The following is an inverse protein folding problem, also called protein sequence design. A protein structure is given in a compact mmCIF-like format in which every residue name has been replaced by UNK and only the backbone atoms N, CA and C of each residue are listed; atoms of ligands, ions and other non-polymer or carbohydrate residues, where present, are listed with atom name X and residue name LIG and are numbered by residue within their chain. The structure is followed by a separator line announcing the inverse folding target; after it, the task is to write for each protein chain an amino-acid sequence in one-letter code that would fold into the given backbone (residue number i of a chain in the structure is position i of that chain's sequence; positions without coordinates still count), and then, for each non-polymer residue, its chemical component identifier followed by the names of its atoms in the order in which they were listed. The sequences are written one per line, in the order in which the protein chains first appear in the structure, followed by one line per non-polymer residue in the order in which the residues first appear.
data_IF_702746859139
#
_entry.id   IF_702746859139
#
_cell.length_a   1.000
_cell.length_b   1.000
_cell.length_c   1.000
_cell.angle_alpha   90.00
_cell.angle_beta   90.00
_cell.angle_gamma   90.00
#
_symmetry.space_group_name_H-M   'P 1'
#
loop_
_entity.id
_entity.type
_entity.pdbx_description
1 polymer ?
#
# COMPACT_ATOMS: atom_id res chain seq x y z
N UNK A 1 -24.16 34.34 -58.00
CA UNK A 1 -23.01 34.18 -57.34
C UNK A 1 -23.03 33.86 -55.23
N UNK A 2 -23.01 32.82 -54.92
CA UNK A 2 -23.86 32.90 -53.52
C UNK A 2 -21.86 32.64 -52.74
N UNK A 3 -21.83 33.82 -51.64
CA UNK A 3 -20.39 33.64 -51.13
C UNK A 3 -20.60 32.53 -49.86
N UNK A 4 -19.95 31.67 -49.77
CA UNK A 4 -19.70 30.67 -49.08
C UNK A 4 -18.83 31.28 -47.73
N UNK A 5 -19.59 31.54 -46.97
CA UNK A 5 -18.77 31.92 -45.37
C UNK A 5 -18.18 30.69 -44.83
N UNK A 6 -17.14 29.98 -44.60
CA UNK A 6 -16.74 29.20 -43.79
C UNK A 6 -16.41 29.67 -42.88
N UNK A 7 -17.65 29.21 -41.45
CA UNK A 7 -16.70 29.48 -39.95
C UNK A 7 -15.70 28.93 -39.74
N UNK A 8 -14.44 29.55 -39.39
CA UNK A 8 -13.65 28.99 -38.56
C UNK A 8 -14.07 28.89 -37.18
N UNK A 9 -14.37 27.57 -36.88
CA UNK A 9 -14.41 27.08 -35.67
C UNK A 9 -13.26 26.88 -34.60
N UNK A 10 -13.23 27.91 -33.87
CA UNK A 10 -12.00 27.33 -32.89
C UNK A 10 -12.33 26.75 -31.61
N UNK A 11 -11.41 25.48 -31.89
CA UNK A 11 -11.35 24.50 -30.70
C UNK A 11 -10.66 24.77 -29.76
N UNK A 12 -11.07 25.75 -28.12
CA UNK A 12 -10.56 26.24 -27.43
C UNK A 12 -9.98 24.49 -26.45
N UNK A 13 -9.08 23.96 -26.67
CA UNK A 13 -8.66 22.61 -25.96
C UNK A 13 -8.13 23.16 -24.96
N UNK A 14 -9.25 23.23 -23.34
CA UNK A 14 -8.36 23.29 -22.21
C UNK A 14 -7.70 22.09 -21.89
N UNK A 15 -6.55 22.66 -22.02
CA UNK A 15 -5.58 21.60 -21.22
C UNK A 15 -5.68 22.44 -19.73
N UNK A 16 -6.52 20.99 -18.99
CA UNK A 16 -6.74 20.67 -17.10
C UNK A 16 -5.18 20.45 -17.64
N UNK A 17 -4.21 21.67 -16.52
CA UNK A 17 -2.90 20.70 -16.15
C UNK A 17 -3.30 20.32 -14.97
N UNK A 18 -3.14 19.05 -15.46
CA UNK A 18 -2.49 17.66 -14.41
C UNK A 18 -1.29 18.50 -13.43
N UNK A 19 -0.70 18.82 -12.50
CA UNK A 19 -0.11 19.32 -12.27
C UNK A 19 0.24 18.11 -10.96
N UNK A 20 0.95 17.07 -11.80
CA UNK A 20 1.31 15.82 -11.13
C UNK A 20 2.50 16.70 -10.09
N UNK A 21 2.44 16.37 -8.65
CA UNK A 21 3.55 16.35 -8.02
C UNK A 21 4.29 15.35 -8.15
N UNK A 22 5.85 15.81 -8.80
CA UNK A 22 6.79 14.66 -8.92
C UNK A 22 6.89 14.80 -7.56
N UNK A 23 6.63 13.23 -7.41
CA UNK A 23 7.66 12.98 -5.79
C UNK A 23 9.05 12.85 -5.63
N UNK A 24 9.49 13.37 -4.74
CA UNK A 24 11.13 13.49 -4.26
C UNK A 24 11.92 12.37 -5.17
N UNK A 25 11.69 11.51 -6.23
CA UNK A 25 12.92 10.81 -6.41
C UNK A 25 14.03 11.62 -7.92
N UNK A 26 14.67 11.56 -7.28
CA UNK A 26 15.91 12.40 -7.79
C UNK A 26 15.80 11.20 -9.08
N UNK A 27 16.90 11.62 -9.91
CA UNK A 27 17.29 10.21 -11.41
C UNK A 27 18.05 9.31 -10.85
N UNK A 28 17.44 7.82 -11.53
CA UNK A 28 18.30 6.78 -10.96
C UNK A 28 19.57 6.22 -11.07
N UNK A 29 20.42 6.46 -10.64
CA UNK A 29 21.45 5.68 -11.09
C UNK A 29 21.26 3.93 -11.42
N UNK A 30 21.56 3.22 -12.35
CA UNK A 30 21.23 2.15 -12.73
C UNK A 30 22.54 1.46 -11.86
N UNK A 31 21.99 0.66 -10.80
CA UNK A 31 22.65 -0.10 -10.15
C UNK A 31 22.53 -0.03 -8.11
N UNK A 32 21.26 0.99 -8.04
CA UNK A 32 20.84 1.02 -6.79
C UNK A 32 20.16 1.58 -6.22
N UNK A 33 19.37 -0.23 -6.13
CA UNK A 33 18.06 -0.08 -5.15
C UNK A 33 17.59 0.87 -4.06
N UNK A 34 17.06 1.14 -4.37
CA UNK A 34 16.16 2.98 -3.26
C UNK A 34 16.34 2.26 -2.23
N UNK A 35 17.54 2.34 -1.49
CA UNK A 35 17.32 2.44 0.23
C UNK A 35 16.32 3.39 0.63
N UNK A 36 15.23 3.01 0.80
CA UNK A 36 13.87 3.50 1.68
C UNK A 36 15.58 3.85 3.28
N UNK A 37 15.89 4.74 3.52
CA UNK A 37 16.84 5.33 4.69
C UNK A 37 16.59 5.16 5.98
N UNK A 38 15.52 4.55 6.29
CA UNK A 38 15.61 3.77 7.31
C UNK A 38 14.64 2.41 7.50
N UNK A 39 14.76 1.91 6.67
CA UNK A 39 14.16 0.36 6.73
C UNK A 39 14.95 -0.55 5.62
N UNK A 40 15.90 0.31 5.30
CA UNK A 40 16.62 -0.45 3.82
C UNK A 40 17.68 -1.63 4.18
N UNK A 41 17.90 -1.83 5.85
CA UNK A 41 18.50 -2.97 6.22
C UNK A 41 18.01 -4.34 6.93
N UNK A 42 15.84 -4.47 6.20
CA UNK A 42 15.56 -5.52 6.80
C UNK A 42 15.30 -6.67 5.42
N UNK A 43 15.49 -6.05 3.75
CA UNK A 43 15.28 -6.99 3.11
C UNK A 43 16.39 -7.04 2.08
N UNK A 44 17.35 -6.96 1.96
CA UNK A 44 18.76 -7.16 1.86
C UNK A 44 19.25 -7.91 2.38
N UNK A 45 19.09 -8.54 3.65
CA UNK A 45 20.09 -9.31 3.79
C UNK A 45 20.11 -10.43 3.19
N UNK A 46 21.55 -10.90 2.65
CA UNK A 46 21.35 -12.48 2.26
C UNK A 46 20.91 -13.48 3.28
N UNK A 47 19.96 -14.30 2.80
CA UNK A 47 20.04 -15.53 3.74
C UNK A 47 20.61 -15.70 4.32
N UNK A 48 20.77 -16.10 5.54
CA UNK A 48 22.45 -16.99 6.33
C UNK A 48 22.67 -18.12 5.57
N UNK A 49 23.89 -18.54 5.24
CA UNK A 49 24.44 -19.57 3.96
C UNK A 49 23.68 -20.59 4.14
N UNK A 50 22.95 -20.82 5.01
CA UNK A 50 22.28 -22.72 4.75
C UNK A 50 20.67 -21.85 5.27
N UNK A 51 19.81 -21.19 5.26
CA UNK A 51 19.07 -20.77 5.58
C UNK A 51 18.14 -21.40 4.29
N UNK A 52 17.23 -22.02 4.78
CA UNK A 52 15.91 -22.50 4.51
C UNK A 52 14.70 -22.06 4.61
N UNK A 53 14.41 -21.08 3.07
CA UNK A 53 13.21 -19.91 3.29
C UNK A 53 11.96 -21.21 3.87
N UNK A 54 11.06 -20.42 4.55
CA UNK A 54 9.46 -20.21 4.88
C UNK A 54 9.07 -20.81 3.69
N UNK A 55 7.96 -21.86 4.52
CA UNK A 55 6.83 -22.14 3.19
C UNK A 55 5.92 -21.00 3.35
N UNK A 56 4.78 -20.90 2.52
CA UNK A 56 3.59 -20.09 3.04
C UNK A 56 2.97 -20.42 4.05
N UNK A 57 2.70 -21.90 4.28
CA UNK A 57 2.03 -22.74 5.23
C UNK A 57 2.90 -21.64 6.84
N UNK A 58 4.06 -22.16 6.62
CA UNK A 58 4.94 -21.60 8.01
C UNK A 58 4.69 -19.89 8.20
N UNK A 59 4.63 -19.52 6.78
CA UNK A 59 4.47 -18.11 6.99
C UNK A 59 2.83 -17.51 7.53
N UNK A 60 2.44 -18.46 7.45
CA UNK A 60 0.58 -17.62 7.89
C UNK A 60 0.69 -18.29 9.61
N UNK A 61 1.09 -19.71 9.67
CA UNK A 61 1.08 -19.83 11.08
C UNK A 61 2.19 -18.67 11.76
N UNK A 62 3.00 -18.30 11.45
CA UNK A 62 3.47 -17.26 12.56
C UNK A 62 3.05 -15.82 12.36
N UNK A 63 2.34 -15.59 11.31
CA UNK A 63 1.35 -14.75 11.26
C UNK A 63 0.03 -14.67 12.14
N UNK A 64 -0.25 -16.00 12.16
CA UNK A 64 -1.86 -16.10 12.89
C UNK A 64 -0.98 -15.65 14.49
N UNK A 65 -0.01 -16.82 15.02
CA UNK A 65 0.76 -16.56 16.00
C UNK A 65 1.01 -14.90 16.59
N UNK A 66 1.60 -14.21 15.18
CA UNK A 66 1.83 -12.77 16.11
C UNK A 66 0.52 -12.01 15.98
N UNK A 67 -0.96 -12.41 15.03
CA UNK A 67 -2.22 -11.54 15.43
C UNK A 67 -2.49 -12.12 16.98
N UNK A 68 -2.55 -13.55 17.59
CA UNK A 68 -3.24 -13.52 18.55
C UNK A 68 -2.29 -13.25 19.91
N UNK A 69 -0.96 -13.42 19.92
CA UNK A 69 0.01 -12.61 21.14
C UNK A 69 -0.14 -11.18 20.83
N UNK A 70 0.21 -10.40 19.89
CA UNK A 70 -0.26 -9.02 19.85
C UNK A 70 -1.32 -8.26 20.27
N UNK A 71 -2.18 -8.77 19.17
CA UNK A 71 -3.04 -7.65 19.04
C UNK A 71 -4.74 -8.38 19.48
N UNK A 72 -4.19 -9.66 19.89
CA UNK A 72 -6.21 -9.95 20.57
C UNK A 72 -6.82 -11.05 19.45
N UNK A 73 -7.75 -11.16 19.81
CA UNK A 73 -8.84 -12.24 19.25
C UNK A 73 -9.60 -11.44 18.16
N UNK A 74 -9.89 -10.37 18.05
CA UNK A 74 -10.74 -9.97 17.00
C UNK A 74 -9.88 -9.68 15.55
N UNK A 75 -8.75 -9.73 15.91
CA UNK A 75 -8.18 -10.22 13.91
C UNK A 75 -8.14 -11.31 14.02
N UNK A 76 -8.18 -11.21 12.20
CA UNK A 76 -8.01 -12.81 11.72
C UNK A 76 -7.18 -12.53 10.27
N UNK A 77 -6.31 -13.49 10.46
CA UNK A 77 -5.66 -13.47 8.75
C UNK A 77 -6.04 -13.46 7.65
N UNK A 78 -6.66 -12.76 6.42
CA UNK A 78 -7.23 -13.30 5.36
C UNK A 78 -6.12 -13.96 4.20
N UNK A 79 -5.34 -13.00 4.41
CA UNK A 79 -4.72 -13.64 3.08
C UNK A 79 -3.09 -13.87 3.33
N UNK A 80 -2.49 -14.48 2.91
CA UNK A 80 -0.43 -14.42 2.40
C UNK A 80 -0.58 -14.73 1.01
N UNK A 81 0.32 -13.45 0.42
CA UNK A 81 1.46 -13.69 -0.33
C UNK A 81 2.52 -14.41 -0.60
N UNK A 82 2.97 -14.94 -1.53
CA UNK A 82 4.44 -15.28 -1.72
C UNK A 82 4.97 -14.48 -3.01
N UNK A 83 6.15 -13.64 -2.30
CA UNK A 83 7.28 -13.29 -3.37
C UNK A 83 8.21 -13.55 -3.16
N UNK A 84 9.05 -13.38 -4.37
CA UNK A 84 10.31 -13.69 -4.14
C UNK A 84 11.02 -13.47 -3.89
N UNK A 85 11.10 -12.27 -3.11
CA UNK A 85 11.69 -11.70 -1.69
C UNK A 85 11.11 -11.85 -0.63
N UNK A 86 10.14 -12.38 -0.43
CA UNK A 86 9.42 -11.98 0.89
C UNK A 86 8.19 -11.90 0.76
N UNK A 87 7.23 -12.62 2.14
CA UNK A 87 5.44 -12.70 2.45
C UNK A 87 5.07 -11.44 2.61
N UNK A 88 3.90 -11.33 2.00
CA UNK A 88 3.08 -10.03 2.65
C UNK A 88 1.85 -10.64 3.04
N UNK A 89 0.77 -10.51 4.22
CA UNK A 89 -0.07 -10.94 4.62
C UNK A 89 -0.85 -9.68 5.05
N UNK A 90 -2.21 -10.16 5.03
CA UNK A 90 -3.41 -8.86 5.33
C UNK A 90 -4.22 -9.32 6.41
N UNK A 91 -4.62 -8.61 7.86
CA UNK A 91 -5.19 -8.70 8.55
C UNK A 91 -6.76 -7.37 8.32
N UNK A 92 -7.30 -8.73 9.25
CA UNK A 92 -9.09 -8.33 8.81
C UNK A 92 -9.81 -8.05 10.59
N UNK A 93 -10.92 -7.15 10.82
CA UNK A 93 -11.25 -7.51 12.29
C UNK A 93 -12.65 -8.13 11.69
N UNK A 94 -12.70 -9.17 12.66
CA UNK A 94 -13.72 -10.03 12.67
C UNK A 94 -15.48 -9.19 12.63
N UNK A 95 -15.12 -8.65 13.39
CA UNK A 95 -16.44 -7.68 14.17
C UNK A 95 -16.57 -6.84 13.41
N UNK A 96 -16.35 -6.00 12.56
CA UNK A 96 -16.32 -5.03 11.21
C UNK A 96 -16.34 -5.56 9.62
N UNK A 97 -15.61 -6.51 9.32
CA UNK A 97 -15.12 -6.84 8.01
C UNK A 97 -13.91 -5.63 6.86
N UNK A 98 -13.75 -4.87 7.86
CA UNK A 98 -12.89 -4.02 7.35
C UNK A 98 -11.57 -4.81 7.73
N UNK A 99 -10.24 -4.72 6.64
CA UNK A 99 -9.10 -5.27 6.60
C UNK A 99 -8.38 -4.28 7.90
N UNK A 100 -7.16 -4.43 9.03
CA UNK A 100 -6.81 -3.64 10.06
C UNK A 100 -5.74 -3.11 9.14
N UNK A 101 -4.73 -4.01 9.26
CA UNK A 101 -3.32 -3.99 8.71
C UNK A 101 -2.67 -4.92 7.28
N UNK A 102 -1.64 -4.42 7.13
CA UNK A 102 -0.86 -5.18 6.10
C UNK A 102 0.46 -5.47 6.62
N UNK A 103 1.04 -6.46 6.55
CA UNK A 103 2.54 -6.92 7.23
C UNK A 103 3.07 -7.38 6.25
N UNK A 104 4.53 -7.45 6.24
CA UNK A 104 5.82 -7.78 5.80
C UNK A 104 5.99 -9.21 6.53
N UNK A 105 6.92 -10.39 5.89
CA UNK A 105 7.39 -11.27 6.31
C UNK A 105 9.01 -11.41 5.87
N UNK A 106 10.08 -11.92 6.27
CA UNK A 106 11.43 -12.10 6.17
C UNK A 106 11.19 -13.41 5.42
N UNK A 107 11.48 -14.08 4.43
CA UNK A 107 11.22 -15.28 4.07
C UNK A 107 11.90 -16.34 5.03
N UNK A 108 13.29 -16.06 5.20
CA UNK A 108 14.33 -16.85 6.18
C UNK A 108 14.01 -16.49 7.61
N UNK A 109 14.02 -15.75 8.14
CA UNK A 109 14.10 -15.34 9.55
C UNK A 109 12.47 -15.56 10.10
N UNK A 110 11.20 -15.69 9.23
CA UNK A 110 9.68 -14.71 9.98
C UNK A 110 9.78 -13.80 10.83
N UNK A 111 10.84 -12.95 10.45
CA UNK A 111 10.23 -11.66 10.97
C UNK A 111 9.25 -10.59 10.38
N UNK A 112 8.50 -10.18 11.48
CA UNK A 112 7.24 -9.55 10.81
C UNK A 112 7.44 -8.00 10.92
N UNK A 113 6.91 -7.21 9.90
CA UNK A 113 7.23 -5.63 10.49
C UNK A 113 5.54 -5.06 9.19
N UNK A 114 5.18 -4.03 9.60
CA UNK A 114 4.20 -3.52 8.79
C UNK A 114 4.58 -3.33 7.58
N UNK A 115 3.54 -3.01 6.57
CA UNK A 115 3.90 -2.88 5.52
C UNK A 115 4.33 -1.61 5.07
N UNK A 116 5.11 -1.04 4.43
CA UNK A 116 5.50 0.33 4.26
C UNK A 116 4.72 1.13 3.37
N UNK A 117 4.19 2.16 2.65
CA UNK A 117 3.69 2.94 1.98
C UNK A 117 2.19 3.32 3.06
N UNK A 118 1.18 2.95 1.65
CA UNK A 118 -0.60 2.68 2.25
C UNK A 118 -0.71 2.67 3.53
N UNK A 119 -0.49 1.22 3.84
CA UNK A 119 -0.66 1.13 5.95
C UNK A 119 -0.21 2.03 6.83
N UNK A 120 1.39 2.24 6.07
CA UNK A 120 1.94 3.22 7.22
C UNK A 120 1.23 4.61 7.45
N UNK A 121 0.93 5.00 5.97
CA UNK A 121 0.86 6.29 5.73
C UNK A 121 -0.86 6.54 5.39
N UNK A 122 -1.45 5.87 4.96
CA UNK A 122 -2.98 6.26 5.35
C UNK A 122 -3.80 5.39 6.25
N UNK A 123 -3.50 4.16 7.22
CA UNK A 123 -4.28 3.59 7.85
C UNK A 123 -4.53 4.50 8.83
N UNK A 124 -5.57 4.88 8.99
CA UNK A 124 -6.33 5.98 9.69
C UNK A 124 -6.15 5.25 11.45
N UNK A 125 -6.63 3.89 11.65
CA UNK A 125 -6.72 3.52 12.72
C UNK A 125 -5.10 2.73 12.83
N UNK A 126 -4.80 2.31 12.45
CA UNK A 126 -3.60 0.84 13.09
C UNK A 126 -2.42 1.51 12.00
N UNK A 127 -2.34 2.46 11.26
CA UNK A 127 -1.15 3.43 10.87
C UNK A 127 -0.12 3.92 11.40
N UNK A 128 0.91 3.77 11.42
CA UNK A 128 2.20 4.82 12.48
C UNK A 128 1.69 6.09 12.96
N UNK A 129 1.07 6.62 11.80
CA UNK A 129 0.36 8.12 11.99
C UNK A 129 -0.78 7.89 13.02
N UNK A 130 -1.46 7.09 13.19
CA UNK A 130 -3.31 6.69 13.38
C UNK A 130 -2.97 6.97 15.09
N UNK A 131 -3.86 6.82 15.72
CA UNK A 131 -3.56 7.58 17.53
C UNK A 131 -3.15 5.85 18.17
N UNK A 132 -3.42 5.28 17.12
CA UNK A 132 -3.37 3.82 17.80
C UNK A 132 -2.02 2.97 18.71
N UNK A 133 -0.89 3.85 17.51
CA UNK A 133 0.51 3.58 17.83
C UNK A 133 1.16 4.66 18.73
N UNK A 134 1.08 5.64 18.96
CA UNK A 134 1.65 6.81 19.50
C UNK A 134 1.14 6.30 21.05
N UNK A 135 0.19 5.56 21.30
CA UNK A 135 -0.01 5.43 23.42
C UNK A 135 1.07 4.84 23.52
N UNK A 136 1.61 3.82 23.29
CA UNK A 136 2.17 2.90 23.85
C UNK A 136 3.93 2.47 23.63
N UNK A 137 4.51 3.61 24.10
CA UNK A 137 5.73 3.15 24.71
C UNK A 137 6.72 2.69 23.69
N UNK A 138 7.39 3.38 22.78
CA UNK A 138 8.58 2.48 22.20
C UNK A 138 9.41 4.23 21.96
N UNK A 139 9.25 5.23 21.90
CA UNK A 139 9.96 6.75 21.82
C UNK A 139 9.72 7.29 22.84
N UNK A 140 9.43 6.92 24.29
CA UNK A 140 9.78 8.02 25.11
C UNK A 140 11.10 8.52 25.93
N UNK A 141 11.73 9.29 25.13
CA UNK A 141 13.32 9.87 25.17
C UNK A 141 13.00 11.12 25.98
N UNK A 142 13.07 11.97 26.84
CA UNK A 142 12.99 13.53 26.76
C UNK A 142 13.59 13.99 26.09
N UNK A 143 13.81 14.46 25.48
CA UNK A 143 14.39 15.68 24.63
C UNK A 143 14.29 16.26 23.14
N UNK A 144 13.67 15.50 22.56
CA UNK A 144 13.61 16.36 21.20
C UNK A 144 12.02 17.24 20.47
N UNK A 145 11.49 18.02 21.79
CA UNK A 145 10.17 18.90 21.01
C UNK A 145 10.80 19.51 19.64
N UNK A 146 10.36 19.44 18.75
CA UNK A 146 9.99 20.38 17.65
C UNK A 146 8.61 20.99 17.67
N UNK A 147 8.86 21.84 18.46
CA UNK A 147 7.23 22.62 18.48
C UNK A 147 7.35 23.77 17.01
N UNK A 148 6.19 23.60 16.29
CA UNK A 148 6.43 23.98 14.55
C UNK A 148 4.74 23.55 14.84
N UNK A 149 4.36 24.96 15.31
CA UNK A 149 2.57 25.27 14.73
C UNK A 149 2.93 25.33 12.99
N UNK A 150 2.14 24.35 12.31
CA UNK A 150 1.82 24.62 10.95
C UNK A 150 1.14 24.23 9.92
N UNK A 151 -0.28 24.01 10.45
CA UNK A 151 -0.87 23.56 9.37
C UNK A 151 -0.92 22.36 9.00
N UNK A 152 -0.85 20.98 10.08
CA UNK A 152 -1.03 19.77 10.10
C UNK A 152 -2.45 19.63 9.49
N UNK A 153 -3.43 19.25 8.36
CA UNK A 153 -4.89 18.60 8.01
C UNK A 153 -5.19 17.81 8.96
N UNK A 154 -5.68 17.69 9.78
CA UNK A 154 -6.40 16.94 10.94
C UNK A 154 -6.80 15.78 10.32
N UNK A 155 -5.60 14.87 10.71
CA UNK A 155 -6.38 12.92 10.28
C UNK A 155 -7.71 13.06 9.96
N UNK A 156 -8.09 11.95 9.23
CA UNK A 156 -10.03 11.61 9.56
C UNK A 156 -9.73 11.09 10.57
N UNK A 157 -10.59 10.79 11.27
CA UNK A 157 -11.11 10.54 12.49
C UNK A 157 -11.36 8.74 12.24
N UNK A 158 -10.97 7.89 12.90
CA UNK A 158 -10.02 6.56 13.02
C UNK A 158 -11.49 5.96 11.83
N UNK A 159 -12.68 5.99 12.15
CA UNK A 159 -13.93 5.67 11.71
C UNK A 159 -14.45 6.53 10.92
N UNK A 160 -14.28 7.56 9.71
CA UNK A 160 -14.49 8.16 9.49
C UNK A 160 -14.57 8.05 7.77
N UNK A 161 -16.02 7.60 7.27
CA UNK A 161 -16.29 7.07 5.96
C UNK A 161 -15.48 8.06 4.90
N UNK A 162 -14.96 6.92 4.24
CA UNK A 162 -13.98 7.40 2.92
C UNK A 162 -15.29 7.93 2.18
N UNK A 163 -14.77 9.27 1.34
CA UNK A 163 -16.00 9.87 0.59
C UNK A 163 -15.36 9.27 -0.30
N UNK A 164 -14.55 8.66 -1.29
CA UNK A 164 -14.17 7.61 -1.88
C UNK A 164 -14.65 6.31 -2.01
N UNK A 165 -15.58 6.06 -2.73
CA UNK A 165 -16.63 4.41 -2.80
C UNK A 165 -15.50 3.52 -3.61
N UNK A 166 -14.93 2.47 -2.98
CA UNK A 166 -14.32 1.11 -3.70
C UNK A 166 -14.27 1.05 -4.94
N UNK A 167 -16.01 1.24 -6.26
CA UNK A 167 -15.18 1.04 -7.26
C UNK A 167 -15.01 2.51 -8.12
N UNK A 168 -14.88 3.58 -7.48
CA UNK A 168 -14.00 4.66 -7.91
C UNK A 168 -12.45 4.74 -7.55
N UNK A 169 -12.12 4.11 -6.55
CA UNK A 169 -10.92 3.72 -6.18
C UNK A 169 -10.35 2.83 -7.62
N UNK A 170 -10.98 1.72 -7.50
CA UNK A 170 -10.59 0.74 -8.80
C UNK A 170 -10.32 1.60 -9.86
N UNK A 171 -11.72 2.26 -10.20
CA UNK A 171 -10.99 3.67 -11.52
C UNK A 171 -9.70 4.49 -11.51
N UNK A 172 -9.54 4.81 -10.38
CA UNK A 172 -8.42 6.00 -10.26
C UNK A 172 -6.84 4.80 -10.57
N UNK A 173 -7.55 3.67 -9.78
CA UNK A 173 -6.03 2.42 -10.23
C UNK A 173 -5.95 2.21 -11.42
N UNK A 174 -7.10 1.73 -12.22
CA UNK A 174 -6.59 1.60 -13.39
C UNK A 174 -6.40 2.65 -14.33
N UNK A 175 -7.19 3.74 -14.15
CA UNK A 175 -6.53 4.78 -14.90
C UNK A 175 -5.02 5.44 -14.51
N UNK A 176 -4.24 5.37 -13.39
CA UNK A 176 -3.03 4.94 -13.16
C UNK A 176 -2.30 3.82 -13.74
N UNK A 177 -2.30 2.45 -14.01
CA UNK A 177 -2.06 1.46 -14.45
C UNK A 177 -2.11 2.12 -15.93
N UNK A 178 -3.07 2.27 -16.67
CA UNK A 178 -2.87 3.10 -18.14
C UNK A 178 -2.12 3.95 -18.21
N UNK A 179 -1.52 4.33 -17.72
CA UNK A 179 -0.50 5.90 -17.93
C UNK A 179 0.87 5.20 -17.31
N UNK A 180 0.94 4.22 -16.43
CA UNK A 180 2.71 3.83 -15.89
C UNK A 180 2.60 2.51 -16.09
N UNK A 181 2.11 1.70 -16.28
CA UNK A 181 2.13 0.18 -16.98
C UNK A 181 1.16 -0.14 -17.48
N UNK A 182 1.51 -0.02 -18.91
CA UNK A 182 0.55 -0.34 -19.99
C UNK A 182 0.28 -2.09 -20.03
N UNK A 183 -0.98 -2.56 -20.14
CA UNK A 183 -0.96 -3.95 -20.54
C UNK A 183 -1.48 -4.29 -18.71
N UNK A 184 -1.32 -4.01 -17.69
CA UNK A 184 -1.93 -4.22 -16.82
C UNK A 184 -3.08 -3.93 -16.66
N UNK A 185 -3.86 -4.45 -15.58
CA UNK A 185 -5.04 -4.12 -15.08
C UNK A 185 -5.30 -4.76 -13.80
N UNK A 186 -6.21 -3.94 -13.09
CA UNK A 186 -6.78 -3.75 -11.85
C UNK A 186 -7.69 -5.02 -11.59
N UNK A 187 -7.48 -6.05 -10.47
CA UNK A 187 -8.32 -7.35 -10.43
C UNK A 187 -9.86 -6.95 -9.85
N UNK A 188 -10.73 -7.26 -9.59
CA UNK A 188 -12.09 -7.24 -9.52
C UNK A 188 -12.26 -6.79 -8.12
N UNK A 189 -11.58 -8.19 -7.51
CA UNK A 189 -11.78 -7.49 -5.92
C UNK A 189 -10.88 -6.38 -4.91
N UNK A 190 -11.80 -5.74 -4.19
CA UNK A 190 -11.08 -4.57 -3.27
C UNK A 190 -10.71 -4.54 -2.49
N UNK A 191 -9.45 -5.00 -1.39
CA UNK A 191 -9.76 -5.02 -0.04
C UNK A 191 -9.70 -3.11 0.32
N UNK A 192 -11.10 -3.40 1.79
CA UNK A 192 -11.23 -2.05 2.26
C UNK A 192 -10.54 -2.39 3.54
N UNK A 193 -9.45 -0.92 3.20
CA UNK A 193 -8.56 -0.58 4.54
C UNK A 193 -9.01 0.43 5.62
N UNK A 194 -8.83 0.87 6.86
CA UNK A 194 -9.20 2.45 7.34
C UNK A 194 -8.45 3.26 6.48
N UNK A 195 -8.85 4.05 5.69
CA UNK A 195 -8.65 5.35 5.21
C UNK A 195 -7.91 4.66 3.43
N UNK A 196 -8.05 3.74 3.14
CA UNK A 196 -7.53 3.25 2.19
C UNK A 196 -7.99 1.73 1.47
N UNK A 197 -7.54 1.68 -0.24
CA UNK A 197 -7.99 0.42 -0.56
C UNK A 197 -6.85 0.02 -1.42
N UNK A 198 -6.71 -1.57 -1.28
CA UNK A 198 -5.57 -2.35 -1.82
C UNK A 198 -6.16 -3.35 -3.10
N UNK A 199 -5.49 -3.47 -3.68
CA UNK A 199 -6.29 -4.11 -4.83
C UNK A 199 -4.47 -4.84 -5.61
N UNK A 200 -4.85 -6.16 -6.02
CA UNK A 200 -3.74 -6.73 -7.07
C UNK A 200 -3.93 -5.65 -8.42
N UNK A 201 -2.76 -6.06 -9.15
CA UNK A 201 -2.38 -5.05 -10.56
C UNK A 201 -2.20 -7.03 -11.39
N UNK A 202 -2.61 -7.42 -12.18
CA UNK A 202 -3.15 -8.37 -13.06
C UNK A 202 -2.37 -8.00 -14.25
N UNK A 203 -1.18 -9.13 -14.62
CA UNK A 203 -0.95 -8.95 -15.81
C UNK A 203 -0.82 -10.30 -17.27
N UNK A 204 -1.11 -10.82 -17.98
CA UNK A 204 -1.55 -11.93 -18.42
C UNK A 204 -2.19 -12.79 -17.78
N UNK A 205 -3.56 -12.50 -17.08
CA UNK A 205 -3.88 -13.34 -16.41
C UNK A 205 -3.18 -13.91 -14.74
N UNK A 206 -2.47 -13.51 -14.40
CA UNK A 206 -1.44 -13.37 -13.19
C UNK A 206 -0.88 -12.25 -12.13
N UNK A 207 -0.99 -12.40 -11.14
CA UNK A 207 -0.36 -11.22 -9.96
C UNK A 207 0.64 -10.89 -10.47
N UNK A 208 0.51 -9.69 -10.98
CA UNK A 208 1.89 -8.63 -11.34
C UNK A 208 2.39 -8.26 -10.26
N UNK A 209 2.01 -7.54 -8.99
CA UNK A 209 2.10 -6.48 -8.22
C UNK A 209 0.68 -6.25 -7.50
N UNK A 210 1.34 -5.07 -6.52
CA UNK A 210 -0.12 -4.55 -6.13
C UNK A 210 -0.32 -2.63 -6.15
N UNK A 211 -1.14 -2.39 -5.44
CA UNK A 211 -1.52 -1.11 -5.79
C UNK A 211 -2.29 -0.40 -4.47
N UNK A 212 -2.28 0.49 -3.29
CA UNK A 212 -3.00 1.23 -2.70
C UNK A 212 -3.68 2.40 -3.22
N UNK A 213 -4.85 2.52 -2.71
CA UNK A 213 -5.37 3.98 -2.97
C UNK A 213 -6.32 4.92 -2.25
N UNK A 214 -5.65 5.82 -1.87
CA UNK A 214 -6.12 6.50 -0.77
C UNK A 214 -7.68 6.77 -0.72
N UNK A 215 -8.53 6.61 -0.02
CA UNK A 215 -10.46 6.38 0.27
C UNK A 215 -10.06 8.19 0.74
N UNK A 216 -9.47 8.93 0.73
CA UNK A 216 -10.44 10.39 0.96
C UNK A 216 -9.64 11.60 -0.26
N UNK A 217 -7.94 10.81 -0.69
CA UNK A 217 -7.94 12.12 -1.69
C UNK A 217 -7.86 11.06 -3.17
N UNK A 218 -8.00 9.98 -3.67
CA UNK A 218 -7.87 9.21 -4.48
C UNK A 218 -6.23 9.02 -4.91
N UNK A 219 -4.96 9.31 -4.39
CA UNK A 219 -4.03 9.08 -4.39
C UNK A 219 -4.05 7.95 -4.74
N UNK A 220 -2.96 6.86 -5.82
CA UNK A 220 -2.48 5.74 -6.45
C UNK A 220 -1.24 5.59 -5.56
N UNK A 221 -0.85 4.69 -4.93
CA UNK A 221 0.36 3.94 -4.20
C UNK A 221 1.05 2.43 -5.13
N UNK A 222 1.65 2.19 -5.97
CA UNK A 222 1.82 1.11 -6.51
C UNK A 222 2.89 0.69 -5.67
N UNK A 223 2.76 -0.73 -5.38
CA UNK A 223 4.08 -1.46 -4.12
C UNK A 223 5.40 -1.71 -4.76
N UNK A 224 6.23 -0.81 -4.81
CA UNK A 224 7.48 -0.97 -5.73
C UNK A 224 8.33 -1.94 -4.68
N UNK A 225 8.25 -2.16 -3.53
CA UNK A 225 8.94 -3.62 -2.59
C UNK A 225 8.64 -5.17 -2.68
N UNK A 226 7.53 -4.92 -3.35
CA UNK A 226 7.29 -6.75 -4.05
C UNK A 226 8.22 -7.13 -4.89
N UNK A 227 8.59 -8.11 -4.81
CA UNK A 227 9.58 -8.98 -5.63
C UNK A 227 8.33 -9.81 -6.79
N UNK A 228 8.27 -10.61 -7.25
CA UNK A 228 7.82 -11.38 -8.48
C UNK A 228 7.11 -12.42 -7.81
N UNK A 229 5.71 -12.15 -8.31
CA UNK A 229 4.49 -12.95 -7.58
C UNK A 229 5.14 -14.47 -7.72
N UNK A 230 4.50 -15.53 -6.53
CA UNK A 230 4.78 -17.23 -6.87
C UNK A 230 3.51 -17.64 -6.49
N UNK A 231 2.96 -17.52 -5.58
CA UNK A 231 1.72 -17.82 -5.14
C UNK A 231 0.82 -17.22 -3.93
N UNK A 232 -0.19 -17.78 -4.01
CA UNK A 232 -0.48 -17.23 -2.40
C UNK A 232 -1.75 -17.89 -1.94
N UNK A 233 -2.61 -17.45 -0.93
CA UNK A 233 -3.33 -18.67 -0.16
C UNK A 233 -4.43 -17.40 1.14
N UNK A 234 -5.46 -17.74 0.40
CA UNK A 234 -6.58 -17.17 1.21
C UNK A 234 -6.97 -18.04 2.45
N UNK A 235 -7.59 -17.07 3.17
CA UNK A 235 -8.41 -17.31 4.80
C UNK A 235 -9.18 -17.41 4.90
N UNK A 236 -10.33 -17.63 5.15
CA UNK A 236 -11.73 -17.78 5.86
C UNK A 236 -12.32 -17.20 6.76
#
# INVERSE_FOLDING_TARGET
MKKLKIALLAILTLAAGTAFAQGMMGPRSPGVSPGWGMMGGWWDYPPPGNAKALTIDQAAEDVQKYLKDFWGPDLKLTEVMEFDNQFYAAAEEKSTGIHAFEMLLNKWTGAIVPEPGPNMMWNTKYGHMGSGMMGGGMMGGPGWGWGGRRGYRAWPEANKEMPIAAQKARQFAQEFLDARLPGTKVEEGVDTFYGYYTMDVMKDGKVYGMLGVNGYTGWVWYHEWHGKFVQEKDFD
#
